data_IF_038390207612
#
_entry.id   IF_038390207612
#
_cell.length_a   1.000
_cell.length_b   1.000
_cell.length_c   1.000
_cell.angle_alpha   90.00
_cell.angle_beta   90.00
_cell.angle_gamma   90.00
#
_symmetry.space_group_name_H-M   'P 1'
#
loop_
_entity.id
_entity.type
_entity.pdbx_description
1 polymer ?
#
# COMPACT_ATOMS: atom_id res chain seq x y z
N UNK A 1 -18.24 6.46 30.04
CA UNK A 1 -19.76 6.34 29.55
C UNK A 1 -19.60 5.35 27.98
N UNK A 2 -18.80 5.65 27.24
CA UNK A 2 -18.49 5.39 25.68
C UNK A 2 -17.96 3.68 25.95
N UNK A 3 -16.93 3.70 27.05
CA UNK A 3 -16.73 2.36 27.31
C UNK A 3 -17.24 1.36 27.77
N UNK A 4 -18.27 1.57 28.10
CA UNK A 4 -19.05 1.02 29.47
C UNK A 4 -19.88 0.34 27.95
N UNK A 5 -20.49 1.53 27.57
CA UNK A 5 -21.79 1.16 26.06
C UNK A 5 -20.80 0.15 25.45
N UNK A 6 -19.57 0.08 25.09
CA UNK A 6 -19.26 -0.94 24.17
C UNK A 6 -19.06 -2.53 25.04
N UNK A 7 -18.35 -2.29 26.13
CA UNK A 7 -18.20 -3.41 27.39
C UNK A 7 -20.10 -4.63 27.48
N UNK A 8 -20.87 -3.36 27.38
CA UNK A 8 -22.26 -3.77 27.97
C UNK A 8 -22.82 -4.65 26.73
N UNK A 9 -22.50 -4.27 25.38
CA UNK A 9 -22.89 -4.61 24.13
C UNK A 9 -22.28 -6.06 23.44
N UNK A 10 -20.99 -6.34 24.23
CA UNK A 10 -20.48 -7.96 24.22
C UNK A 10 -21.81 -8.94 25.04
N UNK A 11 -22.43 -8.01 25.80
CA UNK A 11 -23.40 -8.73 26.66
C UNK A 11 -24.91 -9.28 25.91
N UNK A 12 -24.73 -8.60 24.82
CA UNK A 12 -26.56 -8.79 23.78
C UNK A 12 -25.66 -9.22 22.82
N UNK A 13 -26.77 -10.78 22.87
CA UNK A 13 -26.21 -11.40 21.61
C UNK A 13 -26.95 -10.70 19.97
N UNK A 14 -26.65 -9.53 19.91
CA UNK A 14 -27.17 -9.90 18.40
C UNK A 14 -26.53 -10.55 17.45
N UNK A 15 -27.24 -11.93 17.68
CA UNK A 15 -26.75 -13.33 16.80
C UNK A 15 -26.56 -13.16 15.22
N UNK A 16 -27.94 -11.89 14.91
CA UNK A 16 -28.13 -11.88 13.29
C UNK A 16 -27.01 -10.76 12.37
N UNK A 17 -26.79 -9.77 13.00
CA UNK A 17 -25.37 -9.20 12.88
C UNK A 17 -24.56 -9.47 13.50
N UNK A 18 -23.60 -10.65 14.07
CA UNK A 18 -22.83 -11.45 13.81
C UNK A 18 -22.76 -12.34 12.83
N UNK A 19 -24.00 -12.93 12.61
CA UNK A 19 -23.82 -13.66 11.16
C UNK A 19 -23.64 -13.00 10.09
N UNK A 20 -24.21 -11.96 9.76
CA UNK A 20 -23.98 -11.13 8.50
C UNK A 20 -22.44 -10.67 8.25
N UNK A 21 -22.20 -9.98 9.46
CA UNK A 21 -20.40 -9.34 9.16
C UNK A 21 -19.62 -10.62 9.03
N UNK A 22 -19.76 -11.97 9.62
CA UNK A 22 -18.72 -12.98 9.31
C UNK A 22 -18.59 -13.63 8.26
N UNK A 23 -20.23 -13.52 7.50
CA UNK A 23 -20.65 -14.02 5.74
C UNK A 23 -20.12 -12.81 4.98
N UNK A 24 -20.00 -11.48 5.19
CA UNK A 24 -20.19 -10.90 4.59
C UNK A 24 -18.85 -10.31 4.32
N UNK A 25 -18.51 -9.62 5.34
CA UNK A 25 -17.42 -8.07 5.64
C UNK A 25 -16.29 -9.01 5.86
N UNK A 26 -16.16 -10.12 7.17
CA UNK A 26 -14.50 -10.68 7.70
C UNK A 26 -14.03 -11.45 6.03
N UNK A 27 -14.38 -11.91 5.98
CA UNK A 27 -13.95 -12.89 4.62
C UNK A 27 -13.06 -12.40 3.92
N UNK A 28 -13.92 -11.53 2.84
CA UNK A 28 -13.16 -10.35 2.48
C UNK A 28 -12.34 -9.50 2.66
N UNK A 29 -12.69 -8.92 4.16
CA UNK A 29 -11.32 -7.95 4.90
C UNK A 29 -10.09 -9.19 4.54
N UNK A 30 -10.25 -10.22 5.08
CA UNK A 30 -9.09 -11.09 5.73
C UNK A 30 -8.84 -11.53 4.18
N UNK A 31 -9.31 -12.15 3.25
CA UNK A 31 -8.61 -12.19 1.91
C UNK A 31 -7.97 -11.03 1.36
N UNK A 32 -8.62 -10.18 1.41
CA UNK A 32 -7.79 -8.81 0.70
C UNK A 32 -6.51 -7.74 1.67
N UNK A 33 -6.93 -8.15 3.02
CA UNK A 33 -5.39 -7.85 3.60
C UNK A 33 -4.39 -8.84 3.50
N UNK A 34 -5.09 -10.29 3.26
CA UNK A 34 -3.89 -11.29 3.22
C UNK A 34 -2.77 -11.30 2.08
N UNK A 35 -4.02 -10.65 0.64
CA UNK A 35 -3.11 -10.64 -0.51
C UNK A 35 -2.12 -9.31 -0.58
N UNK A 36 -2.78 -8.61 0.04
CA UNK A 36 -1.58 -7.12 0.03
C UNK A 36 -0.65 -7.53 0.78
N UNK A 37 -0.65 -8.52 1.87
CA UNK A 37 0.22 -8.74 2.52
C UNK A 37 1.55 -9.20 2.22
N UNK A 38 1.13 -9.98 0.89
CA UNK A 38 1.83 -11.23 0.62
C UNK A 38 2.47 -10.50 -0.76
N UNK A 39 1.66 -9.32 -1.38
CA UNK A 39 2.73 -9.09 -2.42
C UNK A 39 2.98 -7.96 -2.08
N UNK A 40 2.80 -6.90 -0.82
CA UNK A 40 3.80 -5.79 -0.46
C UNK A 40 5.47 -6.55 0.00
N UNK A 41 5.35 -7.72 0.89
CA UNK A 41 6.39 -8.80 1.14
C UNK A 41 7.11 -9.47 0.49
N UNK A 42 6.42 -9.75 -0.51
CA UNK A 42 7.34 -10.39 -1.83
C UNK A 42 8.11 -9.08 -2.38
N UNK A 43 7.33 -7.89 -2.98
CA UNK A 43 7.77 -6.82 -3.24
C UNK A 43 9.09 -6.32 -2.73
N UNK A 44 8.75 -6.14 -1.57
CA UNK A 44 9.87 -5.15 -0.34
C UNK A 44 10.95 -6.18 -0.39
N UNK A 45 10.49 -7.67 -0.23
CA UNK A 45 11.93 -8.31 -0.11
C UNK A 45 12.65 -8.51 -1.16
N UNK A 46 12.03 -8.46 -2.12
CA UNK A 46 12.91 -8.42 -3.67
C UNK A 46 13.64 -7.84 -3.99
N UNK A 47 13.03 -6.32 -3.91
CA UNK A 47 13.58 -4.92 -3.99
C UNK A 47 14.48 -4.68 -3.00
N UNK A 48 14.46 -4.46 -1.68
CA UNK A 48 14.98 -4.46 -0.82
C UNK A 48 16.48 -5.43 -0.21
N UNK A 49 16.15 -6.74 -0.80
CA UNK A 49 17.90 -7.33 -0.89
C UNK A 49 18.68 -7.36 -1.91
N UNK A 50 18.09 -6.81 -2.91
CA UNK A 50 18.68 -6.26 -4.50
C UNK A 50 19.39 -4.86 -4.12
N UNK A 51 18.64 -3.97 -3.71
CA UNK A 51 19.04 -2.68 -2.71
C UNK A 51 20.03 -2.82 -2.50
N UNK A 52 20.16 -3.77 -0.98
CA UNK A 52 20.74 -3.82 -0.46
C UNK A 52 22.33 -4.46 -0.74
N UNK A 53 22.04 -5.28 -1.30
CA UNK A 53 23.23 -6.31 -1.97
C UNK A 53 23.81 -5.30 -2.86
N UNK A 54 23.80 -4.82 -3.73
CA UNK A 54 23.89 -3.59 -4.17
C UNK A 54 24.87 -2.46 -3.78
N UNK A 55 24.42 -1.68 -2.46
CA UNK A 55 25.13 -1.21 -1.85
C UNK A 55 26.55 -1.13 -0.59
N UNK A 56 26.04 -2.74 -0.27
CA UNK A 56 27.14 -3.31 0.47
C UNK A 56 28.27 -4.15 -0.52
N UNK A 57 27.72 -4.99 -1.51
CA UNK A 57 28.66 -5.82 -2.42
C UNK A 57 29.57 -5.15 -3.45
N UNK A 58 28.84 -3.98 -3.95
CA UNK A 58 29.27 -3.42 -5.52
C UNK A 58 29.41 -1.62 -5.19
N UNK A 59 31.22 -1.95 -5.27
CA UNK A 59 31.52 -0.66 -5.38
C UNK A 59 31.34 0.32 -6.85
N UNK A 60 30.01 0.87 -6.93
CA UNK A 60 29.82 1.73 -8.08
C UNK A 60 29.92 3.47 -7.56
N UNK A 61 30.08 4.20 -8.55
CA UNK A 61 30.51 5.89 -8.35
C UNK A 61 29.16 6.74 -7.64
N UNK A 62 27.21 6.02 -7.54
CA UNK A 62 26.30 6.21 -7.10
C UNK A 62 25.76 5.80 -5.63
N UNK A 63 27.25 4.69 -5.25
CA UNK A 63 27.14 4.36 -3.52
C UNK A 63 26.20 5.04 -2.64
N UNK A 64 27.09 6.13 -2.47
CA UNK A 64 26.65 7.33 -1.42
C UNK A 64 25.65 8.08 -1.75
N UNK A 65 24.74 8.34 -3.31
CA UNK A 65 23.76 8.49 -3.06
C UNK A 65 22.39 7.92 -2.93
N UNK A 66 22.65 7.02 -3.46
CA UNK A 66 21.79 5.27 -3.21
C UNK A 66 21.40 4.80 -1.31
N UNK A 67 22.77 4.96 -0.97
CA UNK A 67 22.40 4.98 0.45
C UNK A 67 21.76 5.50 1.46
N UNK A 68 21.83 7.24 0.48
CA UNK A 68 21.01 8.40 1.67
C UNK A 68 19.91 8.08 1.14
N UNK A 69 19.77 8.23 -0.11
CA UNK A 69 18.25 7.77 -0.78
C UNK A 69 17.32 6.94 0.01
N UNK A 70 17.84 5.59 -0.11
CA UNK A 70 17.44 4.51 1.04
C UNK A 70 16.62 4.97 2.20
N UNK A 71 17.21 6.18 3.03
CA UNK A 71 16.39 6.30 3.92
C UNK A 71 15.62 7.64 4.11
N UNK A 72 15.62 8.58 2.90
CA UNK A 72 14.16 9.34 2.51
C UNK A 72 13.42 8.88 3.06
N UNK A 73 12.78 7.03 2.48
CA UNK A 73 11.01 7.47 2.13
C UNK A 73 10.55 6.83 4.02
N UNK A 74 11.64 7.01 4.69
CA UNK A 74 11.45 6.61 6.49
C UNK A 74 11.43 7.87 7.31
N UNK A 75 11.95 9.35 6.50
CA UNK A 75 11.72 10.85 6.88
C UNK A 75 10.06 10.73 6.40
N UNK A 76 10.04 10.57 5.62
CA UNK A 76 8.22 11.35 5.06
C UNK A 76 7.60 10.28 5.85
N UNK A 77 6.04 10.94 6.40
CA UNK A 77 4.74 10.32 6.55
C UNK A 77 4.21 9.22 5.98
N UNK A 78 3.67 8.14 6.64
CA UNK A 78 3.33 7.52 5.29
C UNK A 78 1.61 8.04 4.35
N UNK A 79 1.14 8.94 5.19
CA UNK A 79 0.14 9.55 4.45
C UNK A 79 0.82 10.10 3.33
N UNK A 80 1.78 11.02 3.60
CA UNK A 80 2.20 11.67 2.61
C UNK A 80 2.52 11.36 1.05
N UNK A 81 3.39 10.42 1.88
CA UNK A 81 4.54 9.37 0.14
C UNK A 81 2.64 8.69 -0.06
N UNK A 82 1.60 8.32 0.16
CA UNK A 82 0.48 8.20 -0.77
C UNK A 82 0.13 8.89 -1.02
N UNK A 83 -0.43 10.29 -0.44
CA UNK A 83 -0.82 11.40 -1.45
C UNK A 83 -0.36 11.73 -2.92
N UNK A 84 1.16 11.57 -2.62
CA UNK A 84 2.22 11.53 -3.87
C UNK A 84 1.87 11.05 -4.88
N UNK A 85 1.98 9.74 -4.20
CA UNK A 85 1.58 8.04 -5.10
C UNK A 85 0.13 8.71 -6.19
N UNK A 86 -0.59 8.64 -5.34
CA UNK A 86 -2.09 9.00 -5.82
C UNK A 86 -1.68 10.07 -6.65
N UNK A 87 -1.24 11.04 -6.71
CA UNK A 87 -1.48 12.08 -7.69
C UNK A 87 -0.61 12.12 -8.53
N UNK A 88 0.48 10.88 -8.88
CA UNK A 88 1.57 10.99 -9.54
C UNK A 88 0.72 9.66 -10.36
N UNK A 89 -0.15 8.87 -10.50
CA UNK A 89 -0.24 7.90 -10.77
C UNK A 89 -1.91 8.14 -11.09
N UNK A 90 -2.67 9.25 -10.92
CA UNK A 90 -3.91 9.51 -11.00
C UNK A 90 -4.33 9.70 -12.41
N UNK A 91 -5.09 9.87 -12.96
CA UNK A 91 -5.38 9.85 -14.78
C UNK A 91 -4.55 10.86 -15.36
N UNK A 92 -4.61 11.82 -14.57
CA UNK A 92 -3.84 13.38 -14.98
C UNK A 92 -2.45 13.48 -14.43
N UNK A 93 -1.91 12.47 -13.69
CA UNK A 93 -0.25 12.54 -13.63
C UNK A 93 0.52 12.41 -14.66
N UNK A 94 1.54 12.61 -13.84
CA UNK A 94 2.36 12.71 -14.89
C UNK A 94 3.38 11.43 -15.75
N UNK A 95 3.01 10.37 -14.87
CA UNK A 95 3.65 8.73 -15.14
C UNK A 95 1.95 7.98 -16.42
N UNK A 96 0.86 8.81 -15.95
CA UNK A 96 0.01 8.03 -16.58
C UNK A 96 0.26 8.54 -17.87
N UNK A 97 0.52 10.48 -18.01
CA UNK A 97 0.03 10.66 -19.12
C UNK A 97 1.72 10.24 -19.73
N UNK A 98 2.81 10.07 -19.41
CA UNK A 98 4.06 9.84 -20.02
C UNK A 98 3.83 8.37 -20.93
N UNK A 99 3.09 7.44 -19.87
CA UNK A 99 3.27 5.87 -20.76
C UNK A 99 2.01 6.40 -21.67
N UNK A 100 0.49 7.51 -21.89
CA UNK A 100 -0.14 7.39 -22.85
C UNK A 100 0.78 8.04 -24.02
N UNK A 101 1.72 9.49 -24.06
CA UNK A 101 2.23 9.72 -24.99
C UNK A 101 3.39 8.51 -25.65
N UNK A 102 4.25 7.85 -24.66
CA UNK A 102 5.04 7.32 -25.16
C UNK A 102 4.86 5.93 -25.43
N UNK A 103 3.88 5.17 -24.96
CA UNK A 103 3.61 3.49 -25.22
C UNK A 103 2.19 3.43 -25.89
N UNK A 104 1.55 4.74 -25.88
CA UNK A 104 0.42 4.40 -26.32
C UNK A 104 -0.81 3.90 -26.03
N UNK A 105 -0.43 3.40 -24.59
CA UNK A 105 -1.66 2.40 -23.45
C UNK A 105 -2.51 3.48 -23.04
N UNK A 106 -3.78 3.65 -23.34
CA UNK A 106 -4.93 3.86 -22.21
C UNK A 106 -4.67 4.56 -21.12
N UNK A 107 -4.45 5.35 -20.04
CA UNK A 107 -4.17 5.33 -19.05
C UNK A 107 -5.04 4.66 -17.94
N UNK A 108 -4.56 4.50 -16.78
CA UNK A 108 -5.25 3.16 -15.85
C UNK A 108 -5.70 4.63 -14.59
N UNK A 109 -7.36 4.26 -14.33
CA UNK A 109 -7.61 5.73 -13.51
C UNK A 109 -7.66 4.58 -12.10
N UNK A 110 -7.11 4.83 -11.09
CA UNK A 110 -6.91 4.18 -9.53
C UNK A 110 -8.25 5.22 -9.08
N UNK A 111 -8.79 5.80 -9.62
CA UNK A 111 -9.96 6.52 -8.40
C UNK A 111 -10.96 6.19 -9.91
N UNK A 112 -11.11 6.00 -10.83
CA UNK A 112 -12.13 5.05 -11.27
C UNK A 112 -12.75 3.53 -10.33
N UNK A 113 -13.38 3.31 -9.51
CA UNK A 113 -13.60 2.47 -8.61
C UNK A 113 -14.97 1.68 -9.64
N UNK A 114 -14.11 0.45 -10.59
CA UNK A 114 -15.27 -0.48 -11.28
C UNK A 114 -14.72 -1.82 -10.16
#
# INVERSE_FOLDING_TARGET
MPIFVVVLSWLLPEHELWAHFSQHLLPNLITSTTILLVGVGVGVTLLGTVLAYLVVMVEFPGRKWLEWALFLPFAIPAYVLAFVYLGVFDYSGYVQVWMREVLGLSGFDIRSGS
#
